data_IF_048719814159
#
_entry.id   IF_048719814159
#
_cell.length_a   1.000
_cell.length_b   1.000
_cell.length_c   1.000
_cell.angle_alpha   90.00
_cell.angle_beta   90.00
_cell.angle_gamma   90.00
#
_symmetry.space_group_name_H-M   'P 1'
#
loop_
_entity.id
_entity.type
_entity.pdbx_description
1 polymer ?
#
# COMPACT_ATOMS: atom_id res chain seq x y z
N UNK A 1 19.62 29.74 -8.87
CA UNK A 1 19.45 27.83 -9.09
C UNK A 1 20.74 27.64 -9.69
N UNK A 2 21.45 26.45 -8.86
CA UNK A 2 22.29 25.97 -8.50
C UNK A 2 22.35 24.36 -9.50
N UNK A 3 22.82 23.09 -9.91
CA UNK A 3 23.04 21.67 -9.75
C UNK A 3 23.63 21.38 -9.00
N UNK A 4 23.34 20.35 -8.68
CA UNK A 4 23.83 19.58 -7.16
C UNK A 4 23.90 18.30 -8.00
N UNK A 5 24.92 17.22 -7.56
CA UNK A 5 24.56 15.82 -8.16
C UNK A 5 24.61 14.70 -6.68
N UNK A 6 23.91 14.01 -6.66
CA UNK A 6 23.47 13.08 -5.49
C UNK A 6 23.68 11.69 -5.84
N UNK A 7 25.37 10.89 -5.16
CA UNK A 7 25.42 9.60 -5.73
C UNK A 7 24.74 8.99 -4.85
N UNK A 8 23.80 7.88 -5.09
CA UNK A 8 23.84 6.36 -4.53
C UNK A 8 25.14 5.66 -3.94
N UNK A 9 24.37 4.45 -3.50
CA UNK A 9 25.45 3.59 -2.96
C UNK A 9 26.00 2.21 -4.18
N UNK A 10 24.83 2.43 -4.79
CA UNK A 10 25.15 1.86 -6.60
C UNK A 10 26.05 2.67 -7.38
N UNK A 11 26.28 3.79 -6.93
CA UNK A 11 26.73 4.52 -8.31
C UNK A 11 26.27 5.04 -9.59
N UNK A 12 24.62 4.98 -9.12
CA UNK A 12 23.76 5.86 -10.22
C UNK A 12 24.19 7.59 -9.25
N UNK A 13 24.57 8.39 -10.29
CA UNK A 13 23.83 10.07 -9.92
C UNK A 13 22.89 10.23 -10.12
N UNK A 14 22.29 11.50 -9.43
CA UNK A 14 20.76 12.11 -9.58
C UNK A 14 21.62 13.70 -9.67
N UNK A 15 20.97 14.14 -10.66
CA UNK A 15 20.85 15.80 -10.80
C UNK A 15 19.76 16.83 -10.25
N UNK A 16 20.26 17.02 -9.57
CA UNK A 16 18.88 18.02 -8.92
C UNK A 16 19.50 19.69 -8.95
N UNK A 17 18.43 20.34 -9.48
CA UNK A 17 18.12 21.70 -9.78
C UNK A 17 17.74 22.65 -8.51
N UNK A 18 18.35 23.00 -7.92
CA UNK A 18 17.97 23.89 -6.25
C UNK A 18 18.57 24.96 -6.11
N UNK A 19 17.79 25.88 -5.19
CA UNK A 19 18.18 27.02 -4.77
C UNK A 19 19.19 26.58 -3.51
N UNK A 20 20.33 27.65 -3.47
CA UNK A 20 21.42 27.68 -2.20
C UNK A 20 20.35 27.58 -0.77
N UNK A 21 19.56 28.42 -0.77
CA UNK A 21 18.62 28.79 0.17
C UNK A 21 17.65 28.10 0.23
N UNK A 22 17.32 26.64 -0.71
CA UNK A 22 16.75 25.81 -0.07
C UNK A 22 16.93 25.28 1.23
N UNK A 23 15.76 24.28 2.15
CA UNK A 23 16.02 23.54 3.15
C UNK A 23 16.49 21.94 2.82
N UNK A 24 17.32 21.26 3.81
CA UNK A 24 17.85 19.90 3.11
C UNK A 24 16.48 18.81 2.71
N UNK A 25 14.81 19.51 3.73
CA UNK A 25 13.65 18.94 3.63
C UNK A 25 13.12 18.93 1.69
N UNK A 26 13.38 20.25 1.41
CA UNK A 26 12.94 20.26 0.13
C UNK A 26 13.96 19.42 -0.57
N UNK A 27 15.10 19.40 -0.66
CA UNK A 27 16.06 18.39 -1.57
C UNK A 27 15.69 17.15 -1.50
N UNK A 28 15.45 16.65 -0.42
CA UNK A 28 14.68 15.32 -0.30
C UNK A 28 13.28 14.75 -0.90
N UNK A 29 12.98 16.09 -0.89
CA UNK A 29 11.55 15.96 -2.04
C UNK A 29 11.69 15.85 -3.02
N UNK A 30 12.56 16.70 -3.55
CA UNK A 30 13.42 16.71 -4.88
C UNK A 30 14.07 15.17 -5.65
N UNK A 31 14.30 14.22 -4.27
CA UNK A 31 14.93 13.59 -4.83
C UNK A 31 13.75 11.88 -4.53
N UNK A 32 12.47 12.22 -3.77
CA UNK A 32 11.58 11.42 -3.79
C UNK A 32 10.79 11.38 -5.33
N UNK A 33 10.78 12.69 -6.09
CA UNK A 33 10.08 12.56 -6.67
C UNK A 33 10.32 11.99 -8.30
N UNK A 34 12.18 12.10 -8.16
CA UNK A 34 13.13 11.83 -9.30
C UNK A 34 13.25 10.31 -9.24
N UNK A 35 13.33 9.48 -7.96
CA UNK A 35 13.62 8.44 -7.62
C UNK A 35 12.69 7.41 -6.85
N UNK A 36 11.48 7.95 -5.99
CA UNK A 36 10.36 7.02 -5.66
C UNK A 36 10.81 6.94 -3.82
N UNK A 37 12.01 7.65 -3.17
CA UNK A 37 12.77 7.33 -2.28
C UNK A 37 12.27 8.13 -1.39
N UNK A 38 11.26 7.73 -0.25
CA UNK A 38 10.74 8.28 0.98
C UNK A 38 11.79 9.65 1.19
N UNK A 39 11.53 10.62 2.23
CA UNK A 39 12.35 11.18 2.34
C UNK A 39 13.29 11.26 3.98
N UNK A 40 11.97 10.44 4.66
CA UNK A 40 12.34 9.52 6.05
C UNK A 40 13.80 8.46 5.79
N UNK A 41 13.70 7.86 4.96
CA UNK A 41 14.59 6.93 4.47
C UNK A 41 15.69 8.09 3.43
N UNK A 42 15.52 8.66 3.17
CA UNK A 42 16.82 9.55 2.82
C UNK A 42 18.11 9.95 4.00
N UNK A 43 19.19 9.14 3.61
CA UNK A 43 20.26 9.99 4.43
C UNK A 43 21.05 10.84 3.54
N UNK A 44 21.21 12.19 3.79
CA UNK A 44 22.49 12.58 2.72
C UNK A 44 23.44 13.22 3.16
N UNK A 45 24.65 13.15 2.87
CA UNK A 45 25.74 12.75 3.41
C UNK A 45 26.74 13.83 2.47
N UNK A 46 26.94 15.28 3.06
CA UNK A 46 27.99 15.55 2.30
C UNK A 46 29.32 16.05 3.32
N UNK A 47 30.50 15.83 2.69
CA UNK A 47 31.73 16.23 3.51
C UNK A 47 32.13 15.21 4.93
N UNK A 48 31.68 14.31 4.55
CA UNK A 48 31.80 13.48 5.65
C UNK A 48 30.23 13.89 6.85
N UNK A 49 29.86 15.19 6.93
CA UNK A 49 28.47 15.38 7.68
C UNK A 49 27.16 14.69 7.22
N UNK A 50 25.96 14.15 7.74
CA UNK A 50 24.99 13.97 7.99
C UNK A 50 24.04 15.63 7.67
N UNK A 51 23.46 16.00 7.04
CA UNK A 51 22.63 16.82 6.44
C UNK A 51 20.83 16.85 7.52
N UNK A 52 20.68 17.37 7.96
CA UNK A 52 19.82 17.76 8.73
C UNK A 52 18.50 18.93 8.18
N UNK A 53 16.99 18.26 8.34
CA UNK A 53 15.98 18.79 8.07
C UNK A 53 15.80 20.49 8.84
N UNK A 54 15.58 21.60 8.22
CA UNK A 54 15.39 22.75 9.06
C UNK A 54 16.73 23.36 9.01
N UNK A 55 18.10 22.75 8.15
CA UNK A 55 19.30 23.98 7.39
C UNK A 55 18.91 23.70 5.75
N UNK A 56 19.44 25.05 5.64
CA UNK A 56 19.47 25.18 4.48
C UNK A 56 21.32 24.62 3.48
N UNK A 57 20.62 24.82 2.23
CA UNK A 57 22.01 23.81 1.43
C UNK A 57 23.03 25.33 1.95
N UNK A 58 23.34 26.12 1.96
CA UNK A 58 24.22 27.32 2.21
C UNK A 58 24.45 26.97 3.89
N UNK A 59 23.99 26.46 4.50
CA UNK A 59 24.82 26.28 5.62
C UNK A 59 25.60 25.24 5.87
N UNK A 60 25.36 24.42 4.96
CA UNK A 60 26.35 23.34 4.63
C UNK A 60 27.46 23.71 3.39
N UNK A 61 27.74 24.84 2.90
CA UNK A 61 28.70 25.00 1.91
C UNK A 61 28.65 24.53 0.67
N UNK A 62 27.43 24.01 -0.04
CA UNK A 62 26.67 23.20 -0.96
C UNK A 62 26.44 24.04 -2.26
N UNK A 63 27.50 24.35 -2.65
CA UNK A 63 27.32 24.91 -3.80
C UNK A 63 27.29 24.10 -5.17
N UNK A 64 27.41 25.20 -6.93
CA UNK A 64 27.04 24.32 -7.97
C UNK A 64 28.08 23.53 -8.04
N UNK A 65 27.47 22.72 -8.89
CA UNK A 65 28.81 21.03 -9.04
C UNK A 65 29.04 20.00 -7.42
N UNK A 66 28.53 20.50 -6.44
CA UNK A 66 29.02 19.97 -5.36
C UNK A 66 27.71 18.38 -5.56
N UNK A 67 28.48 17.49 -4.78
CA UNK A 67 28.56 16.11 -4.72
C UNK A 67 28.07 15.75 -3.35
N UNK A 68 26.71 14.68 -3.26
CA UNK A 68 26.35 14.60 -2.44
C UNK A 68 26.09 12.78 -2.05
N UNK A 69 26.46 12.45 -0.87
CA UNK A 69 25.85 10.90 -1.02
C UNK A 69 24.31 10.63 0.15
N UNK A 70 23.49 9.36 -1.10
CA UNK A 70 22.38 9.13 -0.49
C UNK A 70 22.66 7.86 -0.18
N UNK A 71 22.72 7.78 1.47
CA UNK A 71 22.71 6.47 1.91
C UNK A 71 20.88 6.35 2.41
N UNK A 72 20.82 4.66 1.99
CA UNK A 72 19.48 4.41 2.61
C UNK A 72 19.35 4.50 3.87
N UNK A 73 18.69 5.01 4.98
CA UNK A 73 18.49 4.42 6.09
C UNK A 73 16.99 3.34 6.08
N UNK A 74 17.98 1.83 6.18
CA UNK A 74 17.19 0.82 6.79
C UNK A 74 16.75 0.86 7.93
N UNK A 75 15.19 1.11 8.05
CA UNK A 75 14.21 0.84 8.78
C UNK A 75 13.57 -0.48 8.24
N UNK A 76 13.59 -1.05 9.27
CA UNK A 76 13.28 -2.81 8.53
C UNK A 76 11.71 -2.72 8.55
N UNK A 77 11.02 -3.09 7.42
CA UNK A 77 10.14 -3.33 7.04
C UNK A 77 9.09 -2.83 5.97
N UNK A 78 9.89 -1.79 4.79
CA UNK A 78 8.78 -1.69 3.62
C UNK A 78 9.33 -2.18 2.09
N UNK A 79 8.93 -3.89 2.15
CA UNK A 79 9.85 -4.08 0.72
C UNK A 79 9.32 -3.71 -0.52
N UNK A 80 8.35 -2.41 -0.37
CA UNK A 80 7.82 -2.07 -2.01
C UNK A 80 7.90 -0.86 -1.88
N UNK A 81 8.38 0.15 -1.52
CA UNK A 81 8.62 1.33 -1.14
C UNK A 81 7.23 1.98 -1.15
N UNK A 82 6.11 1.51 -0.57
CA UNK A 82 5.04 1.81 -0.04
C UNK A 82 5.24 3.59 0.51
N UNK A 83 3.91 4.29 0.10
CA UNK A 83 4.34 5.98 0.80
C UNK A 83 3.84 5.79 2.03
N UNK A 84 4.71 6.34 3.25
CA UNK A 84 4.70 6.38 4.62
C UNK A 84 3.08 7.16 4.91
N UNK A 85 2.78 8.27 3.95
CA UNK A 85 1.69 8.87 3.64
C UNK A 85 0.34 8.45 4.32
N UNK A 86 0.54 7.16 3.57
CA UNK A 86 -0.98 6.61 2.73
C UNK A 86 -1.19 5.32 3.97
N UNK A 87 0.16 5.01 5.05
CA UNK A 87 0.11 3.99 5.85
C UNK A 87 -0.70 4.80 6.95
N UNK A 88 -0.98 3.47 8.04
CA UNK A 88 -1.46 3.68 9.17
C UNK A 88 -0.75 2.28 10.02
N UNK A 89 1.00 3.08 10.07
CA UNK A 89 1.81 1.86 10.83
C UNK A 89 1.28 0.90 11.93
N UNK A 90 0.85 1.56 12.49
CA UNK A 90 0.33 1.01 14.14
C UNK A 90 -0.76 -0.23 14.14
N UNK A 91 -1.29 -0.36 12.72
CA UNK A 91 -2.62 -1.32 12.42
C UNK A 91 -1.75 -2.18 11.48
N UNK A 92 -0.37 -2.47 11.39
CA UNK A 92 0.54 -3.45 10.28
C UNK A 92 0.09 -4.47 11.09
N UNK A 93 0.05 -5.71 9.90
CA UNK A 93 0.21 -7.02 10.62
C UNK A 93 0.88 -8.11 10.18
N UNK A 94 1.68 -8.70 10.77
CA UNK A 94 2.49 -9.40 10.26
C UNK A 94 1.70 -11.61 9.71
N UNK A 95 1.18 -12.17 9.22
CA UNK A 95 0.95 -12.88 8.87
C UNK A 95 2.03 -13.81 8.12
N UNK A 96 3.24 -13.57 7.95
CA UNK A 96 4.06 -14.50 7.33
C UNK A 96 4.44 -15.73 8.10
N UNK A 97 4.17 -16.13 9.70
CA UNK A 97 4.57 -17.23 10.53
C UNK A 97 2.98 -17.33 10.63
N UNK A 98 1.55 -16.98 10.26
CA UNK A 98 0.47 -17.75 10.73
C UNK A 98 0.08 -18.68 10.09
N UNK A 99 -0.60 -19.59 10.73
CA UNK A 99 -1.31 -20.67 9.98
C UNK A 99 -2.74 -20.91 10.53
N UNK A 100 -3.76 -20.84 9.66
CA UNK A 100 -5.28 -20.68 10.41
C UNK A 100 -6.14 -22.37 10.20
N UNK A 101 -4.97 -23.11 9.95
CA UNK A 101 -5.92 -24.65 9.81
C UNK A 101 -7.02 -25.21 10.46
N UNK A 102 -7.81 -25.27 10.19
CA UNK A 102 -9.15 -25.64 10.87
C UNK A 102 -9.99 -24.57 11.30
N UNK A 103 -9.45 -23.02 11.31
CA UNK A 103 -10.36 -22.16 12.05
C UNK A 103 -11.52 -21.42 10.90
N UNK A 104 -12.72 -21.01 11.40
CA UNK A 104 -13.11 -20.30 10.50
C UNK A 104 -12.66 -18.61 10.79
N UNK A 105 -12.59 -17.60 9.97
CA UNK A 105 -12.92 -16.15 10.24
C UNK A 105 -14.30 -15.50 9.91
N UNK A 106 -14.99 -14.61 10.47
CA UNK A 106 -15.83 -14.15 9.89
C UNK A 106 -15.86 -12.81 10.04
N UNK A 107 -16.25 -11.54 9.53
CA UNK A 107 -16.59 -10.82 9.19
C UNK A 107 -18.15 -9.54 8.64
N UNK A 108 -18.68 -8.79 8.84
CA UNK A 108 -19.53 -8.52 8.28
C UNK A 108 -20.57 -9.68 7.94
N UNK A 109 -20.94 -10.69 8.84
CA UNK A 109 -21.28 -12.04 8.66
C UNK A 109 -20.94 -13.10 7.53
N UNK A 110 -20.40 -12.54 6.81
CA UNK A 110 -19.14 -13.95 5.83
C UNK A 110 -18.22 -14.00 5.90
N UNK A 111 -17.51 -15.54 5.85
CA UNK A 111 -16.41 -16.10 5.92
C UNK A 111 -15.37 -15.70 4.98
N UNK A 112 -14.29 -15.36 5.27
CA UNK A 112 -13.78 -15.02 4.66
C UNK A 112 -12.09 -15.76 5.00
N UNK A 113 -10.75 -15.77 4.40
CA UNK A 113 -9.41 -16.71 4.68
C UNK A 113 -8.32 -15.12 4.73
N UNK A 114 -7.89 -15.73 5.95
CA UNK A 114 -6.92 -14.36 6.40
C UNK A 114 -6.08 -14.42 5.70
N UNK A 115 -5.12 -13.69 5.41
CA UNK A 115 -3.90 -13.75 4.59
C UNK A 115 -2.71 -14.32 5.14
N UNK A 116 -2.74 -15.45 5.76
CA UNK A 116 -1.94 -16.79 6.18
C UNK A 116 -0.61 -16.49 5.41
N UNK A 117 0.68 -16.37 5.76
CA UNK A 117 1.60 -15.86 4.96
C UNK A 117 2.23 -14.97 3.87
N UNK A 118 1.12 -14.05 4.17
CA UNK A 118 1.44 -12.32 3.70
C UNK A 118 2.07 -11.38 4.68
N UNK A 119 2.77 -10.28 4.51
CA UNK A 119 2.73 -9.10 5.47
C UNK A 119 1.57 -8.45 4.82
N UNK A 120 0.72 -7.81 5.91
CA UNK A 120 -0.29 -6.56 6.22
C UNK A 120 -0.05 -5.45 6.53
N UNK A 121 0.26 -4.49 5.64
CA UNK A 121 0.41 -3.21 5.98
C UNK A 121 -0.67 -2.45 5.84
N UNK A 122 -1.29 -1.75 6.83
CA UNK A 122 -2.54 -0.65 7.09
C UNK A 122 -2.48 0.40 6.23
N UNK A 123 -3.86 0.86 5.31
CA UNK A 123 -3.57 1.51 5.18
C UNK A 123 -4.53 2.98 6.11
N UNK A 124 -4.31 4.12 5.89
CA UNK A 124 -4.88 5.11 6.39
C UNK A 124 -6.17 5.51 5.65
N UNK A 125 -7.52 5.11 6.44
CA UNK A 125 -8.25 5.42 6.03
C UNK A 125 -9.51 6.76 6.81
N UNK A 126 -8.96 6.77 8.20
CA UNK A 126 -9.83 7.46 9.17
C UNK A 126 -9.92 8.83 8.33
N UNK A 127 -11.26 9.43 8.08
CA UNK A 127 -11.80 10.30 7.16
C UNK A 127 -12.14 10.22 6.02
N UNK A 128 -11.61 9.19 5.14
CA UNK A 128 -12.01 8.79 3.70
C UNK A 128 -12.66 8.48 3.49
N UNK A 129 -13.84 8.39 4.31
CA UNK A 129 -15.47 7.73 4.64
C UNK A 129 -16.29 8.20 5.36
N UNK A 130 -17.30 7.79 4.98
CA UNK A 130 -18.83 9.21 5.52
C UNK A 130 -18.74 8.49 6.96
N UNK A 131 -18.14 7.57 7.43
CA UNK A 131 -17.95 7.06 8.85
C UNK A 131 -17.37 5.53 8.85
N UNK A 132 -16.98 5.10 9.82
CA UNK A 132 -16.08 3.97 10.16
C UNK A 132 -16.99 2.92 10.64
N UNK A 133 -18.17 2.66 11.10
CA UNK A 133 -19.02 1.64 10.93
C UNK A 133 -18.51 0.21 9.91
N UNK A 134 -18.26 0.48 8.28
CA UNK A 134 -17.68 -0.52 7.84
C UNK A 134 -16.52 -1.13 8.75
N UNK A 135 -15.77 -0.80 8.69
CA UNK A 135 -14.59 -1.11 9.29
C UNK A 135 -14.64 -1.77 10.90
N UNK A 136 -14.93 -1.06 11.94
CA UNK A 136 -15.40 -1.09 13.12
C UNK A 136 -16.43 -2.09 13.72
N UNK A 137 -17.87 -1.69 12.66
CA UNK A 137 -18.98 -2.35 13.67
C UNK A 137 -19.61 -1.41 14.66
N UNK A 138 -20.99 -1.36 14.87
CA UNK A 138 -21.77 -0.98 15.70
C UNK A 138 -21.45 -1.22 16.79
N UNK A 139 -21.07 -2.39 17.22
CA UNK A 139 -21.25 -3.10 18.40
C UNK A 139 -19.53 -3.62 18.88
N UNK A 140 -18.82 -3.96 19.53
CA UNK A 140 -17.80 -5.02 19.76
C UNK A 140 -17.48 -6.01 19.56
N UNK A 141 -16.70 -6.70 18.74
CA UNK A 141 -16.48 -8.23 18.13
C UNK A 141 -16.89 -9.13 19.58
N UNK A 142 -17.29 -9.94 19.71
CA UNK A 142 -17.46 -10.71 20.62
C UNK A 142 -15.66 -11.66 20.66
N UNK A 143 -15.09 -12.17 19.74
CA UNK A 143 -14.04 -12.32 19.44
C UNK A 143 -13.36 -12.34 18.28
N UNK A 144 -11.99 -12.71 17.93
CA UNK A 144 -11.48 -12.50 17.03
C UNK A 144 -11.86 -12.98 15.40
N UNK A 145 -12.99 -14.23 16.00
CA UNK A 145 -13.38 -14.86 14.58
C UNK A 145 -14.76 -14.34 14.48
N UNK A 146 -15.46 -13.18 15.32
CA UNK A 146 -16.71 -13.11 15.03
C UNK A 146 -17.23 -11.88 14.81
N UNK A 147 -18.16 -11.55 14.16
CA UNK A 147 -18.40 -10.34 13.34
C UNK A 147 -19.11 -8.83 14.48
N UNK A 148 -19.01 -7.58 13.94
CA UNK A 148 -19.54 -6.50 14.65
C UNK A 148 -20.66 -6.68 13.95
N UNK A 149 -21.70 -5.81 14.84
CA UNK A 149 -22.64 -5.39 13.92
C UNK A 149 -22.43 -4.31 13.09
N UNK A 150 -22.97 -4.24 11.98
CA UNK A 150 -23.29 -3.60 10.35
C UNK A 150 -21.90 -3.63 10.34
N UNK A 151 -20.49 -4.20 10.41
CA UNK A 151 -19.66 -3.97 9.69
C UNK A 151 -19.47 -4.72 7.87
N UNK A 152 -18.87 -4.75 7.57
CA UNK A 152 -18.52 -5.16 6.15
C UNK A 152 -17.34 -6.16 6.06
N UNK A 153 -17.97 -6.71 5.02
CA UNK A 153 -17.43 -8.11 5.00
C UNK A 153 -15.75 -7.83 4.64
N UNK A 154 -14.59 -8.94 4.87
CA UNK A 154 -13.21 -8.53 4.43
C UNK A 154 -13.34 -9.32 2.84
N UNK A 155 -12.66 -9.06 2.03
CA UNK A 155 -12.75 -8.72 0.52
C UNK A 155 -11.42 -8.44 0.34
N UNK A 156 -10.51 -9.53 -1.30
CA UNK A 156 -9.22 -9.17 -1.80
C UNK A 156 -9.44 -8.58 -3.29
N UNK A 157 -8.39 -7.53 -3.29
CA UNK A 157 -8.20 -7.76 -5.39
C UNK A 157 -7.05 -7.39 -5.80
N UNK A 158 -6.55 -8.50 -6.28
CA UNK A 158 -5.72 -8.64 -7.17
C UNK A 158 -5.32 -7.38 -8.24
N UNK A 159 -4.56 -6.75 -8.01
CA UNK A 159 -3.59 -5.46 -8.91
C UNK A 159 -2.56 -5.76 -9.36
N UNK A 160 -2.20 -4.71 -9.89
CA UNK A 160 -0.29 -4.14 -9.90
C UNK A 160 -0.38 -3.73 -8.99
N UNK A 161 1.16 -3.61 -8.37
CA UNK A 161 1.71 -2.09 -7.48
C UNK A 161 1.22 -0.98 -7.69
N UNK A 162 1.25 -0.48 -8.97
CA UNK A 162 0.90 0.88 -9.14
C UNK A 162 -0.66 1.28 -9.00
N UNK A 163 -1.29 0.29 -9.68
CA UNK A 163 -3.05 0.54 -9.49
C UNK A 163 -3.19 0.40 -7.98
N UNK A 164 -2.36 -0.89 -7.39
CA UNK A 164 -2.85 -0.58 -6.07
C UNK A 164 -2.38 0.53 -4.79
N UNK A 165 -1.76 1.47 -5.22
CA UNK A 165 -1.48 2.64 -4.68
C UNK A 165 -2.07 3.70 -5.18
N UNK A 166 -2.78 3.75 -6.57
CA UNK A 166 -4.17 4.87 -6.77
C UNK A 166 -5.04 4.36 -6.02
N UNK A 167 -5.58 3.53 -5.96
CA UNK A 167 -6.94 2.69 -5.09
C UNK A 167 -6.64 3.08 -3.32
N UNK A 168 -5.15 2.97 -2.63
CA UNK A 168 -5.07 3.28 -1.71
C UNK A 168 -5.41 4.74 -1.46
N UNK A 169 -4.59 5.43 -2.46
CA UNK A 169 -4.88 7.37 -2.28
C UNK A 169 -6.46 7.59 -2.81
N UNK A 170 -7.00 7.61 -4.09
CA UNK A 170 -8.13 7.81 -4.50
C UNK A 170 -9.23 7.00 -3.86
N UNK A 171 -9.66 5.95 -4.02
CA UNK A 171 -10.33 4.64 -3.63
C UNK A 171 -10.34 4.21 -5.14
N UNK A 172 -11.51 3.19 -5.09
CA UNK A 172 -11.44 2.48 -6.76
C UNK A 172 -12.37 3.36 -7.02
N UNK A 173 -12.11 3.50 -8.75
CA UNK A 173 -12.83 3.82 -9.58
C UNK A 173 -13.48 2.85 -10.37
N UNK A 174 -14.71 2.57 -10.55
CA UNK A 174 -15.29 1.82 -11.75
C UNK A 174 -15.08 2.31 -13.32
N UNK A 175 -14.85 3.48 -13.39
CA UNK A 175 -14.66 3.60 -14.49
C UNK A 175 -13.27 3.52 -15.23
N UNK A 176 -12.13 2.86 -14.37
CA UNK A 176 -11.26 1.98 -14.81
C UNK A 176 -11.29 0.35 -15.12
N UNK A 177 -12.62 0.41 -14.39
CA UNK A 177 -12.92 -1.14 -14.55
C UNK A 177 -13.54 -1.51 -16.22
N UNK A 178 -13.06 -2.39 -16.95
CA UNK A 178 -13.65 -3.06 -18.07
C UNK A 178 -14.69 -3.65 -17.53
N UNK A 179 -15.77 -4.31 -18.34
CA UNK A 179 -16.83 -5.41 -18.27
C UNK A 179 -16.17 -7.04 -18.33
N UNK A 180 -16.25 -7.48 -17.37
CA UNK A 180 -15.44 -8.46 -16.91
C UNK A 180 -16.65 -9.94 -17.45
N UNK A 181 -16.54 -10.86 -17.27
CA UNK A 181 -17.17 -11.78 -17.81
C UNK A 181 -18.59 -12.11 -16.85
N UNK A 182 -18.54 -11.96 -16.12
CA UNK A 182 -19.74 -12.47 -15.46
C UNK A 182 -20.60 -10.79 -14.54
N UNK A 183 -20.38 -9.75 -15.17
CA UNK A 183 -20.75 -8.29 -15.58
C UNK A 183 -19.95 -7.24 -15.12
N UNK A 184 -20.55 -6.06 -14.80
CA UNK A 184 -19.81 -5.05 -14.64
C UNK A 184 -19.51 -4.36 -13.14
N UNK A 185 -18.78 -4.38 -12.66
CA UNK A 185 -18.45 -4.18 -11.40
C UNK A 185 -16.93 -4.04 -11.18
N UNK A 186 -16.85 -3.57 -9.84
CA UNK A 186 -15.09 -4.04 -9.15
C UNK A 186 -15.23 -5.61 -8.77
N UNK A 187 -14.25 -6.05 -8.83
CA UNK A 187 -14.28 -7.59 -8.33
C UNK A 187 -13.17 -7.84 -7.43
N UNK A 188 -13.47 -9.02 -6.48
CA UNK A 188 -12.95 -9.06 -5.38
C UNK A 188 -13.20 -10.28 -4.90
N UNK A 189 -13.00 -11.28 -3.81
CA UNK A 189 -12.79 -12.25 -3.65
C UNK A 189 -12.40 -12.51 -1.85
N UNK A 190 -13.16 -13.49 -1.33
CA UNK A 190 -13.24 -13.76 0.04
C UNK A 190 -11.72 -14.30 0.41
N UNK A 191 -10.87 -15.07 -1.05
CA UNK A 191 -9.63 -15.96 -0.80
C UNK A 191 -8.98 -14.73 -1.39
N UNK A 192 -7.89 -14.53 -0.49
CA UNK A 192 -6.84 -13.74 -1.11
C UNK A 192 -5.43 -14.86 -1.55
N UNK A 193 -6.05 -15.79 -1.71
CA UNK A 193 -4.81 -16.48 -3.03
C UNK A 193 -5.49 -16.54 -4.27
N UNK A 194 -6.90 -16.86 -4.35
CA UNK A 194 -7.73 -16.53 -5.59
C UNK A 194 -7.47 -15.16 -6.23
N UNK A 195 -7.34 -13.93 -5.18
CA UNK A 195 -7.04 -13.16 -5.76
C UNK A 195 -5.74 -12.69 -6.19
N UNK A 196 -5.00 -13.40 -5.60
CA UNK A 196 -3.18 -13.52 -5.98
C UNK A 196 -2.86 -13.82 -7.40
N UNK A 197 -3.96 -14.82 -7.76
CA UNK A 197 -4.11 -15.00 -9.70
C UNK A 197 -4.22 -13.48 -10.53
N UNK A 198 -4.31 -12.87 -9.79
CA UNK A 198 -4.85 -11.84 -10.41
C UNK A 198 -3.93 -10.88 -9.86
N UNK A 199 -2.96 -10.94 -9.18
CA UNK A 199 -1.62 -9.82 -8.95
C UNK A 199 -0.78 -10.03 -9.81
N UNK A 200 -0.25 -8.79 -10.28
CA UNK A 200 0.68 -8.73 -11.03
C UNK A 200 1.89 -8.35 -10.90
N UNK A 201 3.01 -9.64 -11.01
CA UNK A 201 4.61 -9.32 -10.26
C UNK A 201 5.06 -8.46 -10.47
N UNK A 202 5.55 -7.30 -9.07
CA UNK A 202 6.51 -6.59 -8.91
C UNK A 202 7.84 -6.79 -8.55
N UNK A 203 8.80 -6.64 -9.55
CA UNK A 203 10.57 -6.32 -9.14
C UNK A 203 11.00 -5.31 -8.19
N UNK A 204 11.26 -5.36 -7.08
CA UNK A 204 11.65 -4.49 -6.19
C UNK A 204 13.35 -5.12 -5.64
N UNK A 205 14.15 -4.38 -5.67
CA UNK A 205 15.34 -5.16 -5.63
C UNK A 205 15.97 -6.21 -5.42
N UNK A 206 15.73 -6.51 -6.80
CA UNK A 206 16.14 -8.24 -6.75
C UNK A 206 15.22 -9.04 -6.47
N UNK A 207 13.97 -8.51 -5.87
CA UNK A 207 12.84 -9.52 -5.72
C UNK A 207 11.65 -9.91 -6.10
N UNK A 208 11.29 -10.30 -5.92
CA UNK A 208 9.56 -10.83 -6.98
C UNK A 208 8.57 -10.38 -6.00
N UNK A 209 7.72 -9.75 -5.43
CA UNK A 209 6.42 -9.58 -4.45
C UNK A 209 5.17 -9.42 -5.77
N UNK A 210 4.32 -10.14 -4.88
CA UNK A 210 2.41 -10.42 -5.28
C UNK A 210 1.89 -9.03 -4.33
N UNK A 211 1.24 -8.23 -4.55
CA UNK A 211 0.70 -7.34 -4.01
C UNK A 211 -1.00 -7.26 -3.88
N UNK A 212 -2.05 -7.84 -2.52
CA UNK A 212 -2.91 -7.86 -3.40
C UNK A 212 -4.32 -6.55 -2.21
N UNK A 213 -4.97 -5.95 -2.68
CA UNK A 213 -5.37 -5.27 -1.77
C UNK A 213 -6.66 -5.77 -0.93
N UNK A 214 -6.51 -5.47 0.19
CA UNK A 214 -7.56 -6.09 1.50
C UNK A 214 -8.48 -4.83 0.90
N UNK A 215 -9.92 -5.60 1.50
CA UNK A 215 -11.17 -4.40 1.44
C UNK A 215 -11.99 -4.65 2.03
N UNK A 216 -13.15 -3.56 1.94
CA UNK A 216 -14.41 -4.02 2.74
C UNK A 216 -15.17 -3.96 1.58
N UNK A 217 -16.62 -4.83 1.58
CA UNK A 217 -17.47 -4.44 0.65
C UNK A 217 -18.72 -4.39 1.41
N UNK A 218 -19.82 -3.58 0.53
CA UNK A 218 -21.03 -3.19 1.04
C UNK A 218 -21.86 -4.92 1.05
N UNK A 219 -22.22 -5.33 1.99
CA UNK A 219 -22.77 -6.50 1.79
C UNK A 219 -24.73 -6.45 1.33
N UNK A 220 -24.84 -4.98 1.26
CA UNK A 220 -26.65 -5.04 0.48
C UNK A 220 -26.20 -5.17 -0.64
N UNK A 221 -25.43 -4.31 -1.21
CA UNK A 221 -24.60 -4.49 -2.75
C UNK A 221 -24.10 -5.60 -3.69
N UNK A 222 -23.36 -6.40 -2.99
CA UNK A 222 -22.02 -7.07 -3.75
C UNK A 222 -23.37 -8.47 -3.85
N UNK A 223 -22.76 -8.30 -5.23
CA UNK A 223 -23.02 -9.44 -5.97
C UNK A 223 -22.32 -10.47 -6.26
N UNK A 224 -22.63 -12.10 -5.81
CA UNK A 224 -21.70 -13.23 -5.40
C UNK A 224 -21.83 -14.35 -6.76
N UNK A 225 -20.35 -14.31 -7.21
CA UNK A 225 -20.63 -15.35 -8.41
C UNK A 225 -19.78 -16.57 -7.64
N UNK A 226 -20.72 -17.78 -7.60
CA UNK A 226 -19.97 -18.68 -6.72
C UNK A 226 -18.98 -19.74 -7.72
N UNK A 227 -17.99 -20.41 -7.34
CA UNK A 227 -17.11 -20.80 -7.76
C UNK A 227 -17.12 -22.02 -9.10
N UNK A 228 -18.22 -22.86 -8.68
CA UNK A 228 -19.06 -23.42 -9.42
C UNK A 228 -19.28 -22.80 -11.18
N UNK A 229 -19.48 -21.58 -11.03
CA UNK A 229 -19.59 -20.95 -12.29
C UNK A 229 -18.43 -20.27 -12.42
N UNK A 230 -17.35 -19.61 -11.71
CA UNK A 230 -15.98 -19.30 -12.29
C UNK A 230 -14.76 -20.45 -12.94
N UNK A 231 -14.95 -21.09 -11.94
CA UNK A 231 -14.03 -22.60 -12.35
C UNK A 231 -13.15 -22.39 -11.31
N UNK A 232 -12.69 -21.10 -10.46
CA UNK A 232 -11.57 -20.86 -10.13
C UNK A 232 -11.74 -20.85 -8.52
N UNK A 233 -12.78 -19.40 -8.15
CA UNK A 233 -12.78 -19.18 -6.55
C UNK A 233 -13.97 -18.30 -6.68
N UNK A 234 -14.63 -18.10 -5.53
CA UNK A 234 -15.96 -16.98 -5.40
C UNK A 234 -15.55 -16.07 -5.79
N UNK A 235 -16.32 -14.93 -6.67
CA UNK A 235 -16.13 -13.67 -6.76
C UNK A 235 -17.05 -12.75 -6.32
N UNK A 236 -16.77 -11.96 -5.76
CA UNK A 236 -17.68 -10.80 -5.33
C UNK A 236 -17.81 -9.14 -6.15
N UNK A 237 -18.78 -9.44 -6.74
CA UNK A 237 -18.52 -8.06 -7.92
C UNK A 237 -19.39 -6.94 -6.88
N UNK A 238 -18.33 -5.52 -6.49
CA UNK A 238 -19.19 -4.21 -5.66
C UNK A 238 -19.74 -3.58 -7.43
N UNK A 239 -20.63 -3.31 -7.93
CA UNK A 239 -21.27 -2.18 -8.41
C UNK A 239 -20.98 -1.25 -8.45
N UNK A 240 -20.67 -0.01 -7.75
CA UNK A 240 -20.37 1.09 -7.34
C UNK A 240 -18.51 1.38 -6.84
N UNK A 241 -18.29 2.63 -6.99
CA UNK A 241 -17.39 2.60 -6.22
C UNK A 241 -17.41 2.83 -4.09
N UNK A 242 -18.55 2.91 -4.02
CA UNK A 242 -18.83 3.71 -3.14
C UNK A 242 -19.11 1.88 -2.03
N UNK A 243 -19.07 0.57 -3.10
CA UNK A 243 -19.83 -0.62 -2.41
C UNK A 243 -18.17 -1.48 -2.29
N UNK A 244 -17.19 -0.68 -2.28
CA UNK A 244 -16.01 -1.21 -2.03
C UNK A 244 -14.66 0.09 -1.06
N UNK A 245 -13.73 -0.78 -0.04
CA UNK A 245 -13.38 0.40 0.30
C UNK A 245 -12.02 -0.51 0.83
N UNK A 246 -10.63 0.21 0.48
CA UNK A 246 -9.20 -0.37 0.48
C UNK A 246 -9.22 -0.13 2.18
N UNK A 247 -8.41 -1.03 2.51
CA UNK A 247 -7.67 -1.05 4.22
C UNK A 247 -6.37 -1.08 4.27
N UNK A 248 -5.71 -1.80 2.88
CA UNK A 248 -4.95 -2.45 3.38
C UNK A 248 -3.71 -3.25 2.16
N UNK A 249 -2.80 -3.12 2.35
CA UNK A 249 -1.77 -3.85 1.15
C UNK A 249 -1.69 -5.66 2.07
N UNK A 250 -1.78 -6.46 1.33
CA UNK A 250 -1.16 -7.86 1.73
C UNK A 250 0.09 -8.12 0.31
N UNK A 251 1.26 -8.05 1.57
CA UNK A 251 2.24 -8.13 0.20
C UNK A 251 3.60 -9.86 0.51
N UNK A 252 3.40 -10.51 -0.22
CA UNK A 252 4.20 -11.69 -0.77
C UNK A 252 5.14 -11.98 -1.25
N UNK A 253 6.46 -11.90 -0.70
CA UNK A 253 7.79 -12.35 -1.58
C UNK A 253 7.98 -13.87 -1.86
N UNK A 254 7.47 -13.98 -3.54
CA UNK A 254 7.57 -15.14 -4.18
C UNK A 254 8.53 -15.69 -5.04
#
# INVERSE_FOLDING_TARGET
TINIYVKTLTGKTIQCSISTSAKVEYLKALIQDKEGIPPDQQRLVYAGQQLEDGRTLEDYWIGNESILHLVLRLRGGYCLALPPSLLDEPFHYNFTKISDKGVKFCRGGSIYIRPCGWQRYAIKVKGKFPNDIWLQGKTSRADQYSSAEDEWPVSYHGTSLNNGLSIAEEGFKLSKGERFLHGKGIYSTPDIEVASLYAVEANVDGKTYKVVMQNRVNPKNVEKVPKAETGVGEYWISPTNEDIRPYGFCVKEI
#
